data_IF_331824854528
#
_entry.id   IF_331824854528
#
_cell.length_a   1.000
_cell.length_b   1.000
_cell.length_c   1.000
_cell.angle_alpha   90.00
_cell.angle_beta   90.00
_cell.angle_gamma   90.00
#
_symmetry.space_group_name_H-M   'P 1'
#
loop_
_entity.id
_entity.type
_entity.pdbx_description
1 polymer ?
#
# COMPACT_ATOMS: atom_id res chain seq x y z
N UNK A 1 -15.31 23.77 28.97
CA UNK A 1 -14.68 23.14 28.32
C UNK A 1 -14.17 21.50 28.42
N UNK A 2 -14.39 20.88 26.93
CA UNK A 2 -13.97 19.56 27.55
C UNK A 2 -12.46 19.02 27.80
N UNK A 3 -11.40 20.04 27.38
CA UNK A 3 -9.83 19.54 28.10
C UNK A 3 -10.51 20.54 29.66
N UNK A 4 -9.57 20.21 30.71
CA UNK A 4 -9.25 21.00 31.53
C UNK A 4 -7.88 21.33 31.89
N UNK A 5 -7.47 22.31 31.14
CA UNK A 5 -6.18 23.11 30.89
C UNK A 5 -6.04 24.71 31.20
N UNK A 6 -4.78 25.52 31.34
CA UNK A 6 -4.50 26.63 31.67
C UNK A 6 -4.64 27.40 30.85
N UNK A 7 -5.65 28.38 31.14
CA UNK A 7 -5.61 29.38 29.23
C UNK A 7 -5.53 30.55 30.01
N UNK A 8 -4.92 31.51 29.25
CA UNK A 8 -4.08 32.49 29.33
C UNK A 8 -4.88 33.84 28.90
N UNK A 9 -6.16 33.26 28.67
CA UNK A 9 -7.44 34.51 28.30
C UNK A 9 -9.17 34.51 28.86
N UNK A 10 -9.66 34.82 29.22
CA UNK A 10 -10.95 34.39 29.66
C UNK A 10 -11.75 33.26 28.81
N UNK A 11 -11.11 32.44 28.94
CA UNK A 11 -11.89 31.21 27.69
C UNK A 11 -13.56 31.15 28.18
N UNK A 12 -14.37 31.70 29.01
CA UNK A 12 -15.68 31.37 29.52
C UNK A 12 -16.82 32.78 28.46
N UNK A 13 -15.56 33.98 28.06
CA UNK A 13 -16.64 34.72 27.17
C UNK A 13 -16.88 34.58 25.63
N UNK A 14 -17.96 34.59 25.30
CA UNK A 14 -18.63 34.17 23.95
C UNK A 14 -17.57 35.24 23.62
N UNK A 15 -16.98 35.26 22.13
CA UNK A 15 -16.82 34.13 21.10
C UNK A 15 -15.80 33.13 21.22
N UNK A 16 -14.83 33.29 22.43
CA UNK A 16 -13.47 32.66 22.48
C UNK A 16 -13.89 31.35 22.80
N UNK A 17 -15.18 31.16 24.06
CA UNK A 17 -15.34 29.94 24.45
C UNK A 17 -16.40 28.89 23.15
N UNK A 18 -16.52 29.43 22.34
CA UNK A 18 -16.86 28.06 20.85
C UNK A 18 -15.33 27.91 20.14
N UNK A 19 -14.90 29.14 20.19
CA UNK A 19 -13.24 28.27 19.07
C UNK A 19 -12.84 27.51 19.58
N UNK A 20 -12.55 27.95 20.93
CA UNK A 20 -11.68 26.98 21.71
C UNK A 20 -12.26 25.78 22.15
N UNK A 21 -13.57 25.71 22.25
CA UNK A 21 -14.20 24.28 21.74
C UNK A 21 -13.94 23.72 20.61
N UNK A 22 -14.26 24.10 19.69
CA UNK A 22 -13.65 23.80 18.65
C UNK A 22 -12.42 23.01 18.38
N UNK A 23 -11.43 24.18 17.99
CA UNK A 23 -10.13 23.64 18.20
C UNK A 23 -9.39 22.16 19.25
N UNK A 24 -10.23 22.35 20.83
CA UNK A 24 -9.79 21.08 21.26
C UNK A 24 -10.36 20.06 20.45
N UNK A 25 -11.70 20.13 19.98
CA UNK A 25 -12.05 18.28 19.00
C UNK A 25 -11.66 18.57 18.31
N UNK A 26 -11.00 19.03 17.11
CA UNK A 26 -10.70 18.85 16.09
C UNK A 26 -8.83 18.38 16.69
N UNK A 27 -8.04 18.91 17.66
CA UNK A 27 -7.22 18.24 18.30
C UNK A 27 -6.94 17.15 18.85
N UNK A 28 -8.55 16.92 19.36
CA UNK A 28 -8.39 15.51 20.37
C UNK A 28 -8.34 14.18 19.33
N UNK A 29 -9.92 14.95 18.33
CA UNK A 29 -9.74 13.99 16.94
C UNK A 29 -8.62 13.84 15.92
N UNK A 30 -7.54 14.67 16.11
CA UNK A 30 -6.75 14.43 15.03
C UNK A 30 -4.89 13.96 16.26
N UNK A 31 -5.25 13.72 16.86
CA UNK A 31 -3.80 13.29 17.82
C UNK A 31 -3.62 11.91 18.07
N UNK A 32 -4.83 11.33 17.58
CA UNK A 32 -5.17 9.81 17.40
C UNK A 32 -4.36 9.25 16.04
N UNK A 33 -4.96 9.94 14.82
CA UNK A 33 -4.22 9.33 13.81
C UNK A 33 -3.18 10.24 13.49
N UNK A 34 -2.43 10.94 14.10
CA UNK A 34 -1.26 11.74 13.71
C UNK A 34 -0.40 10.71 14.55
N UNK A 35 -0.70 10.28 15.57
CA UNK A 35 0.42 9.68 16.46
C UNK A 35 0.25 7.93 15.84
N UNK A 36 -0.51 7.52 15.98
CA UNK A 36 -0.71 6.16 14.93
C UNK A 36 0.00 6.17 13.41
N UNK A 37 -0.54 7.44 13.14
CA UNK A 37 0.36 7.85 11.07
C UNK A 37 0.86 6.89 10.81
N UNK A 38 2.29 7.38 11.64
CA UNK A 38 3.58 7.18 11.00
C UNK A 38 2.84 5.45 10.95
N UNK A 39 3.47 4.33 11.96
CA UNK A 39 2.88 3.53 12.34
C UNK A 39 2.12 2.68 11.34
N UNK A 40 1.17 3.01 10.85
CA UNK A 40 -0.42 2.52 10.15
C UNK A 40 0.86 2.82 8.87
N UNK A 41 1.09 4.06 8.42
CA UNK A 41 1.92 4.10 6.75
C UNK A 41 3.15 3.07 6.76
N UNK A 42 3.83 3.14 7.65
CA UNK A 42 5.30 1.68 7.89
C UNK A 42 4.30 0.76 7.57
N UNK A 43 4.01 0.19 7.91
CA UNK A 43 2.83 -0.68 7.78
C UNK A 43 2.13 -1.06 6.52
N UNK A 44 1.10 -0.17 6.30
CA UNK A 44 1.02 0.14 4.72
C UNK A 44 1.94 -0.33 3.49
N UNK A 45 3.17 0.67 3.43
CA UNK A 45 4.33 0.53 2.91
C UNK A 45 4.92 -0.84 2.61
N UNK A 46 5.14 -1.43 4.04
CA UNK A 46 5.90 -3.11 4.21
C UNK A 46 4.88 -3.78 3.04
N UNK A 47 3.66 -3.67 3.75
CA UNK A 47 2.18 -4.76 3.06
C UNK A 47 2.40 -4.62 1.74
N UNK A 48 2.55 -3.14 1.34
CA UNK A 48 2.38 -3.19 -0.22
C UNK A 48 3.80 -3.14 -1.13
N UNK A 49 4.93 -3.22 -0.67
CA UNK A 49 5.94 -3.52 -1.01
C UNK A 49 6.36 -4.96 -1.28
N UNK A 50 5.63 -5.95 -0.02
CA UNK A 50 5.85 -7.53 -0.01
C UNK A 50 4.46 -7.69 -0.93
N UNK A 51 3.78 -7.00 -1.24
CA UNK A 51 2.68 -7.50 -1.95
C UNK A 51 3.19 -7.19 -3.53
N UNK A 52 3.54 -6.18 -4.22
CA UNK A 52 4.55 -5.74 -5.45
C UNK A 52 5.11 -7.37 -5.80
N UNK A 53 6.44 -6.91 -4.58
CA UNK A 53 7.37 -8.29 -4.47
C UNK A 53 6.75 -9.81 -5.09
N UNK A 54 5.60 -9.87 -4.15
CA UNK A 54 4.73 -12.02 -4.38
C UNK A 54 4.32 -11.16 -6.08
N UNK A 55 3.35 -10.53 -6.42
CA UNK A 55 3.47 -10.63 -7.67
C UNK A 55 4.27 -10.52 -9.13
N UNK A 56 5.58 -9.83 -8.63
CA UNK A 56 6.48 -9.81 -9.53
C UNK A 56 6.71 -11.54 -9.05
N UNK A 57 7.26 -12.01 -8.72
CA UNK A 57 7.51 -13.02 -8.52
C UNK A 57 6.48 -14.31 -9.08
N UNK A 58 5.41 -13.92 -8.77
CA UNK A 58 4.69 -14.60 -9.94
C UNK A 58 4.84 -14.19 -11.66
N UNK A 59 5.02 -13.44 -11.83
CA UNK A 59 4.99 -12.49 -13.10
C UNK A 59 6.40 -13.29 -13.90
N UNK A 60 7.61 -13.61 -12.93
CA UNK A 60 9.19 -14.17 -13.24
C UNK A 60 8.17 -15.97 -13.65
N UNK A 61 7.76 -16.31 -12.41
CA UNK A 61 7.72 -17.53 -13.05
C UNK A 61 6.57 -18.01 -13.75
N UNK A 62 5.78 -17.39 -14.19
CA UNK A 62 4.28 -17.35 -15.18
C UNK A 62 5.82 -16.91 -17.15
N UNK A 63 6.75 -16.06 -16.89
CA UNK A 63 7.42 -15.72 -18.14
C UNK A 63 8.35 -16.94 -18.14
N UNK A 64 9.11 -17.67 -16.92
CA UNK A 64 9.80 -18.60 -17.22
C UNK A 64 9.23 -20.15 -17.44
N UNK A 65 8.20 -20.28 -17.32
CA UNK A 65 7.20 -21.38 -18.06
C UNK A 65 7.02 -21.20 -19.54
N UNK A 66 6.38 -19.92 -19.78
CA UNK A 66 6.46 -19.69 -21.39
C UNK A 66 7.77 -19.79 -22.31
N UNK A 67 8.76 -19.25 -21.24
CA UNK A 67 9.56 -19.13 -22.27
C UNK A 67 10.28 -21.11 -22.05
N UNK A 68 9.62 -21.58 -21.87
CA UNK A 68 10.00 -23.04 -21.45
C UNK A 68 9.26 -23.63 -22.94
N UNK A 69 7.96 -23.07 -22.35
CA UNK A 69 6.76 -23.80 -23.57
C UNK A 69 7.19 -23.39 -25.06
N UNK A 70 7.81 -22.31 -25.60
CA UNK A 70 8.12 -21.73 -26.40
C UNK A 70 9.16 -22.33 -26.79
N UNK A 71 10.04 -23.01 -26.19
CA UNK A 71 11.20 -23.53 -26.88
C UNK A 71 10.77 -25.20 -27.08
N UNK A 72 9.51 -25.71 -26.21
CA UNK A 72 9.63 -26.70 -26.59
C UNK A 72 8.76 -27.23 -27.86
N UNK A 73 7.84 -26.08 -28.07
CA UNK A 73 7.38 -26.06 -29.17
C UNK A 73 8.42 -26.04 -30.39
N UNK A 74 9.03 -25.19 -30.32
CA UNK A 74 10.14 -24.74 -31.93
C UNK A 74 10.80 -26.09 -31.74
N UNK A 75 11.41 -26.63 -30.57
CA UNK A 75 11.70 -27.86 -30.74
C UNK A 75 11.02 -29.11 -31.53
N UNK A 76 10.07 -29.11 -30.88
CA UNK A 76 8.84 -30.43 -31.47
C UNK A 76 9.00 -30.23 -33.01
N UNK A 77 8.61 -28.95 -33.35
CA UNK A 77 8.18 -28.31 -35.00
C UNK A 77 9.77 -28.65 -35.69
N UNK A 78 10.69 -28.28 -35.49
CA UNK A 78 12.03 -28.53 -36.15
C UNK A 78 12.06 -29.93 -36.28
N UNK A 79 11.65 -30.91 -35.16
CA UNK A 79 12.01 -32.11 -35.31
C UNK A 79 10.47 -32.93 -36.39
N UNK A 80 9.62 -32.46 -36.70
CA UNK A 80 8.43 -32.73 -37.60
C UNK A 80 8.91 -32.43 -38.53
N UNK A 81 9.42 -31.48 -38.76
CA UNK A 81 10.15 -30.58 -40.38
C UNK A 81 11.05 -31.52 -40.85
N UNK A 82 11.99 -32.13 -39.90
CA UNK A 82 13.18 -33.28 -40.26
C UNK A 82 12.69 -33.75 -40.75
N UNK A 83 11.77 -34.95 -39.92
CA UNK A 83 11.37 -35.82 -40.53
C UNK A 83 10.15 -35.55 -41.35
N UNK A 84 9.50 -34.49 -42.32
CA UNK A 84 8.84 -34.59 -43.35
C UNK A 84 9.92 -34.75 -44.46
N UNK A 85 11.04 -33.78 -43.99
CA UNK A 85 12.20 -33.88 -45.19
C UNK A 85 12.47 -35.41 -45.57
N UNK A 86 13.23 -36.00 -44.51
CA UNK A 86 13.90 -37.51 -44.56
C UNK A 86 12.89 -39.10 -45.06
N UNK A 87 11.27 -38.23 -45.21
CA UNK A 87 10.12 -39.02 -45.77
C UNK A 87 10.20 -38.48 -47.06
#
# INVERSE_FOLDING_TARGET
>A
MPLQTYYLYNVNNSPFYEMTFVLQGFSLMAAAPIYTGTDTFMGFLIFHVCGQLENLRARILDLEFNRFDSLLFNVREHIRLIRFRTL
#
